data_IF_253630291107
#
_entry.id   IF_253630291107
#
_cell.length_a   1.000
_cell.length_b   1.000
_cell.length_c   1.000
_cell.angle_alpha   90.00
_cell.angle_beta   90.00
_cell.angle_gamma   90.00
#
_symmetry.space_group_name_H-M   'P 1'
#
loop_
_entity.id
_entity.type
_entity.pdbx_description
1 polymer ?
#
# COMPACT_ATOMS: atom_id res chain seq x y z
N UNK A 1 -2.95 -12.35 7.43
CA UNK A 1 -2.12 -12.36 6.44
C UNK A 1 -1.67 -11.57 5.51
N UNK A 2 -0.08 -11.87 4.81
CA UNK A 2 0.75 -10.80 4.08
C UNK A 2 0.86 -11.04 2.65
N UNK A 3 0.35 -9.51 2.25
CA UNK A 3 0.62 -9.97 0.76
C UNK A 3 1.93 -8.54 0.37
N UNK A 4 2.97 -9.63 -0.24
CA UNK A 4 4.10 -8.79 -1.04
C UNK A 4 4.02 -8.38 -2.43
N UNK A 5 4.11 -7.22 -2.48
CA UNK A 5 3.92 -6.01 -3.72
C UNK A 5 5.28 -5.62 -4.01
N UNK A 6 6.39 -5.79 -5.07
CA UNK A 6 7.15 -5.55 -5.58
C UNK A 6 7.45 -4.63 -7.22
N UNK A 7 7.80 -3.81 -7.14
CA UNK A 7 7.79 -3.23 -8.34
C UNK A 7 9.37 -2.82 -8.83
N UNK A 8 9.93 -2.83 -9.50
CA UNK A 8 11.29 -2.18 -10.26
C UNK A 8 10.95 -0.60 -11.25
N UNK A 9 10.27 -1.33 -12.39
CA UNK A 9 10.30 -0.21 -13.16
C UNK A 9 8.81 -0.33 -13.27
N UNK A 10 7.67 0.53 -13.38
CA UNK A 10 6.37 0.32 -13.72
C UNK A 10 5.59 0.83 -12.44
N UNK A 11 4.32 0.35 -12.01
CA UNK A 11 3.22 0.16 -11.03
C UNK A 11 2.32 -1.21 -11.05
N UNK A 12 1.96 -0.91 -9.88
CA UNK A 12 1.10 -2.10 -9.24
C UNK A 12 -0.21 -1.61 -8.79
N UNK A 13 -1.51 -1.47 -9.09
CA UNK A 13 -2.95 -1.28 -8.72
C UNK A 13 -3.76 -2.22 -8.00
N UNK A 14 -3.77 -2.34 -6.44
CA UNK A 14 -4.25 -3.21 -5.92
C UNK A 14 -5.81 -2.74 -5.69
N UNK A 15 -6.93 -3.48 -5.88
CA UNK A 15 -8.41 -3.16 -5.55
C UNK A 15 -8.39 -3.82 -4.61
N UNK A 16 -9.35 -3.50 -3.21
CA UNK A 16 -9.34 -4.12 -2.04
C UNK A 16 -10.94 -3.93 -2.39
N UNK A 17 -11.57 -5.50 -1.60
CA UNK A 17 -13.10 -5.30 -0.72
C UNK A 17 -13.18 -4.24 -0.03
N UNK A 18 -14.43 -3.10 0.66
CA UNK A 18 -14.47 -2.58 1.36
C UNK A 18 -14.72 -3.30 2.62
N UNK A 19 -14.75 -4.41 2.87
CA UNK A 19 -14.81 -5.10 4.21
C UNK A 19 -13.79 -6.09 4.96
N UNK A 20 -12.39 -5.37 4.26
CA UNK A 20 -11.00 -6.26 4.35
C UNK A 20 -10.19 -4.81 5.29
N UNK A 21 -9.85 -4.98 6.59
CA UNK A 21 -9.31 -4.61 7.23
C UNK A 21 -7.73 -4.41 6.45
N UNK A 22 -6.99 -3.34 6.16
CA UNK A 22 -5.83 -3.57 5.47
C UNK A 22 -4.58 -2.18 6.39
N UNK A 23 -3.72 -2.91 6.34
CA UNK A 23 -2.37 -2.19 6.80
C UNK A 23 -1.36 -2.18 6.23
N UNK A 24 -0.93 -1.09 5.64
CA UNK A 24 0.20 -0.79 4.18
C UNK A 24 1.70 -0.54 4.70
N UNK A 25 2.57 -1.02 4.50
CA UNK A 25 3.71 -0.51 5.11
C UNK A 25 4.49 -0.55 3.52
N UNK A 26 4.96 0.47 3.14
CA UNK A 26 5.03 0.97 1.99
C UNK A 26 6.93 1.50 1.64
N UNK A 27 7.58 1.50 0.69
CA UNK A 27 9.28 1.80 0.66
C UNK A 27 8.78 2.20 -0.97
N UNK A 28 9.11 3.64 -0.75
CA UNK A 28 9.38 4.07 -2.65
C UNK A 28 10.63 4.50 -2.69
N UNK A 29 11.27 4.70 -3.61
CA UNK A 29 12.66 4.91 -4.06
C UNK A 29 12.19 6.36 -4.62
N UNK A 30 12.58 6.19 -6.10
CA UNK A 30 11.87 6.97 -6.80
C UNK A 30 10.57 6.75 -7.60
N UNK A 31 9.89 7.34 -6.85
CA UNK A 31 8.36 7.17 -6.82
C UNK A 31 7.35 7.27 -6.26
N UNK A 32 6.24 7.36 -6.19
CA UNK A 32 5.11 7.27 -4.84
C UNK A 32 4.47 5.97 -4.65
N UNK A 33 3.65 6.09 -3.02
CA UNK A 33 3.10 5.18 -3.11
C UNK A 33 1.64 5.77 -2.62
N UNK A 34 0.49 5.43 -3.12
CA UNK A 34 -0.96 6.64 -3.41
C UNK A 34 -1.35 5.34 -2.18
N UNK A 35 -2.17 5.43 -1.09
CA UNK A 35 -3.07 4.78 -0.41
C UNK A 35 -4.15 5.81 -0.12
N UNK A 36 -5.33 5.15 -0.65
CA UNK A 36 -6.58 5.90 -0.85
C UNK A 36 -6.56 7.18 -0.43
N UNK A 37 -6.16 7.34 -1.69
CA UNK A 37 -5.99 9.39 -1.94
C UNK A 37 -4.79 10.08 -1.06
N UNK A 38 -4.31 9.55 0.32
CA UNK A 38 -3.22 9.94 1.02
C UNK A 38 -2.03 9.34 -0.04
N UNK A 39 -1.31 10.12 -0.67
CA UNK A 39 0.20 9.86 -1.85
C UNK A 39 0.76 10.55 -0.57
N UNK A 40 2.01 9.17 -0.69
CA UNK A 40 3.69 9.52 -0.40
C UNK A 40 4.42 9.14 -0.97
N UNK A 41 4.61 10.72 -1.79
CA UNK A 41 6.05 10.08 -2.96
C UNK A 41 7.17 11.02 -2.95
N UNK A 42 8.11 11.32 -3.39
CA UNK A 42 9.60 11.51 -3.72
C UNK A 42 10.56 10.70 -3.79
N UNK A 43 11.96 10.97 -3.77
CA UNK A 43 13.10 9.78 -3.47
C UNK A 43 13.42 9.15 -2.53
N UNK A 44 12.18 9.05 -1.77
CA UNK A 44 12.14 8.47 -0.71
C UNK A 44 11.07 8.37 0.02
N UNK A 45 10.07 7.96 0.22
CA UNK A 45 8.59 7.59 1.18
C UNK A 45 8.91 6.72 1.48
N UNK A 46 8.34 6.61 2.93
CA UNK A 46 7.75 5.38 3.89
C UNK A 46 6.34 6.01 4.48
N UNK A 47 5.32 4.89 3.66
CA UNK A 47 4.30 5.28 4.64
C UNK A 47 3.92 3.82 5.12
N UNK A 48 3.37 4.09 6.38
CA UNK A 48 2.25 3.21 7.33
C UNK A 48 1.16 3.67 7.14
N UNK A 49 -0.08 3.16 6.84
CA UNK A 49 -1.23 3.53 7.05
C UNK A 49 -2.13 2.18 7.36
N UNK A 50 -3.37 2.26 7.64
CA UNK A 50 -4.09 1.57 8.71
C UNK A 50 -5.59 2.03 7.87
N UNK A 51 -6.27 1.33 7.07
CA UNK A 51 -7.58 1.35 6.93
C UNK A 51 -8.50 0.21 7.17
N UNK A 52 -9.74 1.07 7.77
CA UNK A 52 -10.77 0.18 8.70
C UNK A 52 -10.63 -0.07 10.19
N UNK A 53 -11.74 -0.27 10.73
CA UNK A 53 -11.72 -1.01 11.85
C UNK A 53 -10.99 -1.99 12.08
N UNK A 54 -9.56 -1.91 12.93
CA UNK A 54 -8.77 -3.00 12.65
C UNK A 54 -9.30 -3.71 14.18
N UNK A 55 -10.18 -3.18 15.05
CA UNK A 55 -10.44 -4.25 16.30
C UNK A 55 -12.03 -4.64 15.89
N UNK A 56 -12.39 -4.49 14.88
CA UNK A 56 -13.56 -5.49 14.53
C UNK A 56 -13.98 -6.16 12.83
N UNK A 57 -12.75 -6.27 12.74
CA UNK A 57 -12.42 -7.02 11.30
C UNK A 57 -11.73 -8.29 11.61
N UNK A 58 -12.24 -9.34 11.13
CA UNK A 58 -12.69 -10.68 11.10
C UNK A 58 -11.21 -11.20 10.00
N UNK A 59 -10.71 -9.97 9.18
CA UNK A 59 -9.96 -10.01 8.13
C UNK A 59 -8.78 -9.28 7.72
N UNK A 60 -7.69 -9.17 8.62
CA UNK A 60 -6.56 -8.04 8.49
C UNK A 60 -5.46 -8.68 7.25
N UNK A 61 -5.13 -7.36 6.43
CA UNK A 61 -4.47 -7.97 5.29
C UNK A 61 -3.34 -6.90 5.53
N UNK A 62 -1.69 -7.66 5.39
CA UNK A 62 -0.91 -6.73 5.59
C UNK A 62 -0.45 -6.67 4.13
N UNK A 63 0.08 -5.47 3.72
CA UNK A 63 0.20 -4.85 2.23
C UNK A 63 2.07 -4.64 2.98
N UNK A 64 2.77 -5.50 2.28
CA UNK A 64 4.22 -4.68 2.16
C UNK A 64 4.60 -4.49 0.66
N UNK A 65 4.80 -2.96 0.61
CA UNK A 65 5.03 -2.51 -0.67
C UNK A 65 6.48 -2.18 -0.90
N UNK A 66 7.23 -2.43 -2.12
CA UNK A 66 8.03 -2.39 -2.50
C UNK A 66 8.01 -1.17 -3.82
N UNK A 67 8.32 -0.38 -3.74
CA UNK A 67 8.74 0.38 -5.39
C UNK A 67 10.09 1.19 -5.60
N UNK A 68 10.97 0.60 -6.47
CA UNK A 68 12.34 1.22 -6.85
C UNK A 68 11.83 2.67 -7.98
N UNK A 69 11.24 2.37 -9.15
CA UNK A 69 11.09 3.07 -9.91
C UNK A 69 9.63 3.28 -10.59
N UNK A 70 8.87 3.91 -10.11
CA UNK A 70 7.27 4.04 -10.57
C UNK A 70 6.17 4.13 -9.31
N UNK A 71 5.11 3.56 -8.87
CA UNK A 71 4.16 3.62 -8.04
C UNK A 71 3.17 2.50 -7.75
N UNK A 72 2.95 2.82 -6.38
CA UNK A 72 2.02 1.84 -5.77
C UNK A 72 0.36 2.08 -5.70
N UNK A 73 -0.51 1.78 -6.17
CA UNK A 73 -1.67 2.56 -6.11
C UNK A 73 -3.25 1.64 -5.17
N UNK A 74 -3.21 1.97 -3.99
CA UNK A 74 -3.99 1.11 -3.23
C UNK A 74 -5.60 1.64 -3.69
N UNK A 75 -6.63 0.61 -3.72
CA UNK A 75 -7.81 1.13 -3.87
C UNK A 75 -8.56 0.69 -3.11
N UNK A 76 -9.69 0.85 -2.07
CA UNK A 76 -11.23 0.46 -1.82
C UNK A 76 -12.19 0.68 -2.48
#
# INVERSE_FOLDING_TARGET
>A
MTLTLSAIMGGISVILPPDVAVTCNGTSILGGIDLMGRGSGGILGSTSMQSGDLKNSDKILHLKCTTIMGGIEIKQ
#
